data_IF_413202198895
#
_entry.id   IF_413202198895
#
_cell.length_a   1.000
_cell.length_b   1.000
_cell.length_c   1.000
_cell.angle_alpha   90.00
_cell.angle_beta   90.00
_cell.angle_gamma   90.00
#
_symmetry.space_group_name_H-M   'P 1'
#
loop_
_entity.id
_entity.type
_entity.pdbx_description
1 polymer ?
#
# COMPACT_ATOMS: atom_id res chain seq x y z
N UNK A 1 -53.14 8.68 34.89
CA UNK A 1 -53.72 7.59 35.39
C UNK A 1 -53.63 6.50 34.38
N UNK A 2 -53.19 5.14 34.37
CA UNK A 2 -53.61 4.35 33.79
C UNK A 2 -52.88 3.61 32.75
N UNK A 3 -51.53 2.84 32.75
CA UNK A 3 -50.81 1.51 32.19
C UNK A 3 -51.90 0.52 31.72
N UNK A 4 -51.28 -0.02 30.26
CA UNK A 4 -52.14 -1.83 30.35
C UNK A 4 -51.21 -2.01 29.14
N UNK A 5 -50.11 -2.86 28.94
CA UNK A 5 -49.84 -4.03 29.14
C UNK A 5 -50.83 -4.74 27.70
N UNK A 6 -49.74 -6.01 27.74
CA UNK A 6 -48.76 -7.07 27.89
C UNK A 6 -47.98 -7.68 26.80
N UNK A 7 -47.28 -8.11 26.70
CA UNK A 7 -46.31 -9.75 26.02
C UNK A 7 -46.89 -10.26 24.90
N UNK A 8 -46.11 -11.10 24.72
CA UNK A 8 -45.32 -12.48 24.27
C UNK A 8 -44.53 -13.01 23.12
N UNK A 9 -43.50 -13.40 23.48
CA UNK A 9 -42.67 -14.62 23.01
C UNK A 9 -42.23 -14.94 21.49
N UNK A 10 -41.63 -15.82 20.73
CA UNK A 10 -40.62 -15.99 21.02
C UNK A 10 -39.16 -16.09 19.98
N UNK A 11 -38.01 -16.86 20.51
CA UNK A 11 -36.65 -17.15 19.20
C UNK A 11 -36.46 -17.42 18.20
N UNK A 12 -35.19 -17.10 17.73
CA UNK A 12 -34.69 -18.44 17.16
C UNK A 12 -33.80 -17.61 16.06
N UNK A 13 -32.74 -17.71 15.53
CA UNK A 13 -31.13 -18.09 16.22
C UNK A 13 -30.06 -17.19 15.03
N UNK A 14 -28.70 -17.34 15.55
CA UNK A 14 -27.17 -16.64 14.79
C UNK A 14 -26.90 -17.22 13.64
N UNK A 15 -26.42 -16.57 12.90
CA UNK A 15 -24.79 -16.75 12.52
C UNK A 15 -24.82 -15.47 11.37
N UNK A 16 -24.05 -14.41 10.82
CA UNK A 16 -22.46 -14.49 10.93
C UNK A 16 -21.88 -14.04 9.56
N UNK A 17 -21.71 -12.92 9.08
CA UNK A 17 -20.13 -12.78 9.40
C UNK A 17 -19.72 -11.32 9.22
N UNK A 18 -19.14 -10.53 10.51
CA UNK A 18 -18.00 -9.25 10.37
C UNK A 18 -18.00 -8.23 9.60
N UNK A 19 -18.71 -7.42 10.20
CA UNK A 19 -18.56 -5.78 9.54
C UNK A 19 -17.89 -5.29 10.96
N UNK A 20 -16.78 -4.56 10.68
CA UNK A 20 -15.90 -4.23 11.36
C UNK A 20 -16.16 -3.01 12.52
N UNK A 21 -16.02 -2.81 13.99
CA UNK A 21 -17.09 -2.67 14.79
C UNK A 21 -16.93 -1.21 14.71
N UNK A 22 -16.02 -0.28 14.03
CA UNK A 22 -16.51 1.11 13.80
C UNK A 22 -17.54 1.85 13.92
N UNK A 23 -18.02 1.87 15.19
CA UNK A 23 -19.31 2.59 14.99
C UNK A 23 -19.38 4.29 14.49
N UNK A 24 -20.28 4.71 13.97
CA UNK A 24 -20.43 5.88 13.17
C UNK A 24 -19.39 7.04 13.20
N UNK A 25 -19.17 7.18 11.62
CA UNK A 25 -17.90 8.12 11.25
C UNK A 25 -18.66 9.84 11.62
N UNK A 26 -18.23 10.45 12.73
CA UNK A 26 -18.72 11.97 12.53
C UNK A 26 -17.95 12.54 11.67
N UNK A 27 -18.34 13.19 10.78
CA UNK A 27 -18.08 14.16 9.47
C UNK A 27 -17.48 15.55 10.26
N UNK A 28 -16.67 15.49 10.67
CA UNK A 28 -15.85 16.91 10.94
C UNK A 28 -14.17 16.28 10.94
N UNK A 29 -13.66 16.22 10.02
CA UNK A 29 -12.00 16.75 9.52
C UNK A 29 -11.36 16.25 10.88
N UNK A 30 -10.72 14.97 11.17
CA UNK A 30 -9.30 14.45 11.48
C UNK A 30 -9.89 12.88 11.61
N UNK A 31 -9.68 12.09 10.99
CA UNK A 31 -10.24 10.39 11.17
C UNK A 31 -8.47 10.12 11.58
N UNK A 32 -7.68 10.31 11.32
CA UNK A 32 -6.57 9.60 12.09
C UNK A 32 -6.02 9.42 13.06
N UNK A 33 -5.90 8.56 14.19
CA UNK A 33 -5.74 7.88 15.23
C UNK A 33 -4.36 8.60 15.49
N UNK A 34 -4.49 8.72 17.02
CA UNK A 34 -3.16 9.15 17.65
C UNK A 34 -2.37 8.44 17.74
N UNK A 35 -1.17 7.85 17.73
CA UNK A 35 -0.22 7.00 17.57
C UNK A 35 0.75 7.22 18.74
N UNK A 36 1.06 6.58 20.03
CA UNK A 36 2.27 6.78 20.94
C UNK A 36 3.13 5.60 21.17
N UNK A 37 3.89 4.97 20.62
CA UNK A 37 5.63 4.34 20.89
C UNK A 37 6.48 4.74 22.28
N UNK A 38 6.11 3.75 22.88
CA UNK A 38 6.86 3.84 24.31
C UNK A 38 6.51 5.26 24.97
N UNK A 39 5.15 6.02 24.84
CA UNK A 39 5.01 6.43 25.46
C UNK A 39 4.89 8.22 25.07
N UNK A 40 6.50 8.09 23.54
CA UNK A 40 6.29 9.30 22.75
C UNK A 40 5.05 9.63 21.71
N UNK A 41 4.89 10.17 21.76
CA UNK A 41 3.66 10.98 20.64
C UNK A 41 4.53 10.68 19.10
N UNK A 42 4.02 9.74 17.95
CA UNK A 42 4.48 9.25 17.01
C UNK A 42 3.63 10.47 15.84
N UNK A 43 4.34 11.41 15.05
CA UNK A 43 3.94 11.77 14.18
C UNK A 43 2.85 10.45 12.70
N UNK A 44 1.55 10.95 12.53
CA UNK A 44 0.93 10.06 11.86
C UNK A 44 0.75 10.54 10.96
N UNK A 45 0.54 11.85 10.47
CA UNK A 45 0.75 12.48 9.52
C UNK A 45 1.11 11.37 7.77
N UNK A 46 -0.02 11.75 7.07
CA UNK A 46 0.15 11.24 5.72
C UNK A 46 -1.47 9.98 5.85
N UNK A 47 -1.66 9.87 5.11
CA UNK A 47 -2.94 9.18 4.13
C UNK A 47 -4.12 10.14 3.51
N UNK A 48 -3.67 11.62 3.07
CA UNK A 48 -4.39 12.24 2.46
C UNK A 48 -4.54 11.85 1.01
N UNK A 49 -5.51 11.51 0.28
CA UNK A 49 -5.26 11.30 -1.21
C UNK A 49 -5.49 12.87 -1.67
N UNK A 50 -4.49 12.76 -2.84
CA UNK A 50 -4.61 13.81 -3.98
C UNK A 50 -4.80 13.02 -5.09
N UNK A 51 -5.61 13.47 -5.95
CA UNK A 51 -6.33 13.15 -6.97
C UNK A 51 -5.35 12.00 -8.01
N UNK A 52 -4.17 12.00 -7.82
CA UNK A 52 -3.27 11.32 -8.73
C UNK A 52 -2.17 10.27 -7.38
N UNK A 53 -1.41 10.64 -6.36
CA UNK A 53 -1.14 10.01 -5.57
C UNK A 53 -2.02 9.35 -4.11
N UNK A 54 -1.50 8.46 -3.46
CA UNK A 54 -1.90 7.84 -2.64
C UNK A 54 -0.92 8.53 -1.65
N UNK A 55 -0.47 8.83 -0.08
CA UNK A 55 0.08 8.98 0.78
C UNK A 55 0.50 8.23 1.34
N UNK A 56 1.02 7.50 1.83
CA UNK A 56 1.66 6.71 2.69
C UNK A 56 1.69 7.36 4.57
N UNK A 57 0.88 6.61 5.42
CA UNK A 57 0.72 6.74 6.55
C UNK A 57 2.41 6.35 7.65
N UNK A 58 2.23 7.45 8.35
CA UNK A 58 3.98 7.42 9.03
C UNK A 58 3.86 6.23 10.12
N UNK A 59 2.36 5.40 10.20
CA UNK A 59 2.28 4.13 11.20
C UNK A 59 3.26 3.25 10.61
N UNK A 60 3.66 3.50 8.89
CA UNK A 60 4.26 2.18 8.16
C UNK A 60 5.88 2.10 8.45
N UNK A 61 6.14 3.28 9.65
CA UNK A 61 7.56 3.03 9.94
C UNK A 61 7.72 2.63 10.77
N UNK A 62 6.56 1.90 11.80
CA UNK A 62 7.19 0.96 12.64
C UNK A 62 7.63 -0.33 12.22
N UNK A 63 8.57 -0.82 13.00
CA UNK A 63 8.65 -2.33 12.68
C UNK A 63 7.73 -3.37 13.53
N UNK A 64 6.76 -4.02 12.94
CA UNK A 64 5.40 -4.84 14.01
C UNK A 64 6.68 -5.74 14.53
N UNK A 65 7.54 -6.57 13.86
CA UNK A 65 8.54 -7.23 15.02
C UNK A 65 9.13 -6.94 16.45
N UNK A 66 9.13 -5.60 16.42
CA UNK A 66 9.45 -4.87 17.79
C UNK A 66 8.25 -4.69 18.27
N UNK A 67 6.87 -4.88 17.94
CA UNK A 67 6.04 -4.66 18.77
C UNK A 67 6.22 -5.93 19.98
N UNK A 68 5.56 -5.17 21.50
CA UNK A 68 5.26 -6.45 22.02
C UNK A 68 3.75 -6.47 22.28
N UNK A 69 2.98 -5.05 22.63
CA UNK A 69 1.72 -5.05 22.81
C UNK A 69 1.25 -3.96 22.12
N UNK A 70 -0.11 -4.05 21.41
CA UNK A 70 -0.90 -2.79 21.07
C UNK A 70 -2.21 -2.85 21.89
N UNK A 71 -2.08 -1.53 22.90
CA UNK A 71 -3.29 -0.82 23.46
C UNK A 71 -3.89 0.15 22.99
N UNK A 72 -5.30 0.07 23.00
CA UNK A 72 -6.38 1.33 21.81
C UNK A 72 -7.48 1.80 23.40
N UNK A 73 -7.07 2.59 23.51
CA UNK A 73 -7.37 3.60 24.37
C UNK A 73 -8.90 4.14 23.93
N UNK A 74 -9.76 3.66 23.93
CA UNK A 74 -11.03 3.94 23.35
C UNK A 74 -11.73 5.23 24.64
N UNK A 75 -12.13 6.39 23.96
CA UNK A 75 -13.15 7.11 24.85
C UNK A 75 -12.03 8.90 25.24
N UNK A 76 -12.73 9.45 26.03
CA UNK A 76 -12.19 10.45 26.41
C UNK A 76 -11.14 10.20 27.97
N UNK A 77 -12.24 8.95 28.87
CA UNK A 77 -11.44 8.93 30.01
C UNK A 77 -10.37 8.63 30.29
N UNK A 78 -10.12 7.62 29.06
CA UNK A 78 -8.95 6.50 28.66
C UNK A 78 -7.70 7.47 28.42
N UNK A 79 -7.91 8.59 27.44
CA UNK A 79 -7.15 9.50 27.21
C UNK A 79 -6.70 11.30 27.38
N UNK A 80 -7.17 11.24 28.32
CA UNK A 80 -6.78 11.90 29.12
C UNK A 80 -5.30 12.63 29.74
N UNK A 81 -4.65 11.74 29.95
CA UNK A 81 -2.92 11.63 30.02
C UNK A 81 -2.48 12.21 28.52
N UNK A 82 -3.30 11.80 27.31
CA UNK A 82 -2.42 12.56 26.16
C UNK A 82 -2.78 13.65 25.89
N UNK A 83 -3.72 14.14 25.98
CA UNK A 83 -4.74 15.62 25.79
C UNK A 83 -5.25 15.62 24.65
N UNK A 84 -5.82 17.15 23.91
CA UNK A 84 -6.59 16.73 22.82
C UNK A 84 -6.23 16.15 21.85
N UNK A 85 -4.94 15.73 21.30
CA UNK A 85 -4.42 15.20 20.29
C UNK A 85 -5.49 13.51 20.29
N UNK A 86 -5.83 12.87 21.72
CA UNK A 86 -5.96 11.76 22.08
C UNK A 86 -7.52 12.09 21.82
N UNK A 87 -8.26 13.32 21.66
CA UNK A 87 -9.54 13.13 21.86
C UNK A 87 -10.74 12.27 20.71
N UNK A 88 -10.34 12.03 19.81
CA UNK A 88 -10.26 11.04 19.11
C UNK A 88 -10.25 9.32 19.12
N UNK A 89 -9.59 8.95 20.70
CA UNK A 89 -8.81 7.81 20.96
C UNK A 89 -7.18 7.95 19.96
N UNK A 90 -7.05 6.92 21.32
CA UNK A 90 -5.05 6.72 20.43
C UNK A 90 -4.46 5.04 21.00
N UNK A 91 -3.20 5.13 19.41
CA UNK A 91 -2.98 3.71 19.78
C UNK A 91 -1.99 3.72 20.46
N UNK A 92 -1.51 3.17 21.75
CA UNK A 92 -0.06 2.70 22.25
C UNK A 92 0.46 1.11 21.83
N UNK A 93 1.36 1.71 21.28
CA UNK A 93 2.22 0.43 20.94
C UNK A 93 3.56 0.52 22.04
N UNK A 94 3.63 -0.46 22.78
CA UNK A 94 5.05 -0.99 24.09
C UNK A 94 5.98 -1.74 22.92
N UNK A 95 7.03 -1.19 22.86
CA UNK A 95 7.72 -2.37 22.06
C UNK A 95 8.81 -2.63 23.37
N UNK A 96 9.19 -3.84 21.95
CA UNK A 96 9.69 -5.04 22.71
C UNK A 96 11.48 -4.99 23.60
N UNK A 97 11.49 -5.54 24.92
CA UNK A 97 12.35 -4.71 25.64
C UNK A 97 13.79 -5.60 26.02
N UNK A 98 15.22 -5.58 26.82
CA UNK A 98 15.67 -6.31 27.13
C UNK A 98 14.51 -7.77 28.05
N UNK A 99 15.02 -8.94 28.12
CA UNK A 99 14.44 -9.62 28.99
C UNK A 99 15.79 -10.04 30.65
N UNK A 100 15.13 -10.62 31.59
CA UNK A 100 15.98 -11.60 32.44
C UNK A 100 16.28 -12.66 31.32
N UNK A 101 17.90 -13.35 31.65
CA UNK A 101 17.88 -14.34 30.46
C UNK A 101 19.22 -15.29 30.66
N UNK A 102 19.07 -14.69 32.34
CA UNK A 102 20.38 -15.19 33.26
C UNK A 102 21.42 -14.97 32.76
N UNK A 103 21.73 -13.89 32.29
CA UNK A 103 22.93 -13.00 31.61
C UNK A 103 23.18 -13.45 30.41
N UNK A 104 22.40 -14.52 29.66
CA UNK A 104 22.67 -15.22 28.49
C UNK A 104 21.98 -14.28 27.42
N UNK A 105 22.53 -14.07 26.17
CA UNK A 105 22.48 -13.13 25.14
C UNK A 105 21.72 -13.93 24.52
N UNK A 106 20.12 -14.30 23.59
CA UNK A 106 19.44 -14.49 22.95
C UNK A 106 19.38 -13.83 21.75
N UNK A 107 19.98 -14.81 20.81
CA UNK A 107 19.19 -14.13 18.98
C UNK A 107 18.34 -15.06 18.45
N UNK A 108 17.37 -14.10 18.15
CA UNK A 108 16.36 -14.73 17.10
C UNK A 108 16.42 -13.77 15.85
N UNK A 109 17.00 -14.85 14.62
CA UNK A 109 16.74 -14.14 13.43
C UNK A 109 15.11 -14.91 12.69
N UNK A 110 14.04 -13.97 11.90
CA UNK A 110 13.02 -14.15 11.07
C UNK A 110 13.39 -13.97 9.68
N UNK A 111 13.22 -14.90 8.93
CA UNK A 111 13.06 -14.58 7.24
C UNK A 111 11.74 -14.61 6.86
N UNK A 112 10.96 -13.97 5.85
CA UNK A 112 9.89 -14.35 5.29
C UNK A 112 10.26 -14.06 3.57
N UNK A 113 9.66 -14.71 2.96
CA UNK A 113 9.70 -14.89 1.42
C UNK A 113 7.66 -14.56 0.75
N UNK A 114 7.48 -13.72 -0.03
CA UNK A 114 6.08 -13.96 -0.12
C UNK A 114 6.49 -13.83 -1.78
N UNK A 115 5.27 -14.23 -2.70
CA UNK A 115 4.67 -14.29 -4.20
C UNK A 115 3.50 -13.39 -4.14
N UNK A 116 3.51 -12.05 -4.08
CA UNK A 116 2.28 -11.58 -4.68
C UNK A 116 1.52 -11.41 -6.12
N UNK A 117 -0.03 -11.82 -6.32
CA UNK A 117 -0.16 -12.04 -7.50
C UNK A 117 -1.39 -11.59 -7.65
N UNK A 118 -1.54 -10.36 -9.00
CA UNK A 118 -3.08 -9.50 -8.66
C UNK A 118 -4.49 -10.59 -8.50
N UNK A 119 -4.92 -10.66 -7.70
CA UNK A 119 -6.24 -11.09 -7.57
C UNK A 119 -6.97 -11.34 -8.43
N UNK A 120 -7.91 -9.87 -8.47
CA UNK A 120 -8.97 -9.83 -9.71
C UNK A 120 -9.00 -8.44 -10.45
N UNK A 121 -8.93 -8.92 -11.52
CA UNK A 121 -9.66 -7.68 -12.36
C UNK A 121 -10.57 -7.46 -13.07
N UNK A 122 -11.36 -6.25 -13.40
CA UNK A 122 -12.40 -6.02 -14.30
C UNK A 122 -12.39 -6.95 -15.34
N UNK A 123 -13.14 -7.89 -15.88
CA UNK A 123 -13.47 -8.29 -16.91
C UNK A 123 -14.11 -7.66 -18.23
N UNK A 124 -13.14 -7.96 -19.48
CA UNK A 124 -12.91 -6.70 -20.49
C UNK A 124 -13.93 -7.85 -21.77
N UNK A 125 -14.80 -6.90 -22.30
CA UNK A 125 -14.91 -7.48 -23.90
C UNK A 125 -13.96 -7.78 -24.36
N UNK A 126 -13.35 -9.21 -24.97
CA UNK A 126 -12.89 -9.45 -25.88
C UNK A 126 -13.78 -9.81 -27.27
N UNK A 127 -14.51 -9.21 -27.41
CA UNK A 127 -15.57 -9.57 -29.24
C UNK A 127 -15.54 -8.69 -30.02
N UNK A 128 -15.13 -7.92 -29.42
CA UNK A 128 -15.48 -6.22 -30.77
C UNK A 128 -14.44 -5.28 -29.99
N UNK A 129 -13.52 -5.13 -31.86
CA UNK A 129 -12.74 -4.09 -31.46
C UNK A 129 -12.86 -2.44 -31.58
N UNK A 130 -12.24 -1.75 -31.33
CA UNK A 130 -12.10 -0.53 -31.41
C UNK A 130 -12.84 0.39 -32.41
N UNK A 131 -14.05 1.21 -32.04
CA UNK A 131 -14.92 2.06 -33.41
C UNK A 131 -16.25 2.15 -32.84
N UNK A 132 -16.64 2.80 -33.74
CA UNK A 132 -18.32 3.20 -33.49
C UNK A 132 -19.59 2.36 -34.52
N UNK A 133 -20.66 2.21 -34.09
CA UNK A 133 -21.40 1.82 -34.70
C UNK A 133 -20.59 0.19 -36.14
N UNK A 134 -20.29 -0.22 -35.31
CA UNK A 134 -19.83 -1.83 -36.04
C UNK A 134 -18.78 -1.46 -37.24
N UNK A 135 -18.22 0.23 -37.09
CA UNK A 135 -16.93 0.65 -38.27
C UNK A 135 -15.83 0.97 -37.42
N UNK A 136 -15.19 0.69 -37.90
CA UNK A 136 -14.02 0.17 -37.49
C UNK A 136 -12.83 1.75 -37.38
N UNK A 137 -12.27 2.34 -36.50
CA UNK A 137 -11.62 3.43 -36.35
C UNK A 137 -10.24 3.03 -35.91
N UNK A 138 -9.06 3.29 -37.32
CA UNK A 138 -8.09 3.18 -37.00
C UNK A 138 -7.58 4.45 -35.88
N UNK A 139 -6.53 4.12 -35.57
CA UNK A 139 -6.19 4.44 -33.53
C UNK A 139 -5.70 6.13 -33.99
N UNK A 140 -4.86 5.84 -34.99
CA UNK A 140 -4.94 7.95 -35.13
C UNK A 140 -5.78 8.63 -35.69
N UNK A 141 -6.78 7.78 -36.20
CA UNK A 141 -8.05 8.81 -36.63
C UNK A 141 -9.12 8.79 -35.22
N UNK A 142 -8.87 8.20 -34.00
CA UNK A 142 -9.76 8.46 -32.93
C UNK A 142 -9.71 9.18 -32.12
N UNK A 143 -10.14 10.79 -32.46
CA UNK A 143 -10.13 12.18 -31.87
C UNK A 143 -10.94 12.15 -30.58
N UNK A 144 -10.84 12.85 -29.54
CA UNK A 144 -11.76 13.36 -28.59
C UNK A 144 -12.88 12.40 -27.91
N UNK A 145 -12.17 11.53 -26.59
CA UNK A 145 -13.15 11.18 -25.87
C UNK A 145 -14.18 9.43 -26.35
N UNK A 146 -14.07 9.60 -28.12
CA UNK A 146 -14.77 8.61 -28.79
C UNK A 146 -13.60 7.32 -28.57
N UNK A 147 -12.53 7.42 -28.04
CA UNK A 147 -11.26 6.51 -27.80
C UNK A 147 -11.55 5.58 -27.42
N UNK A 148 -12.33 5.25 -25.98
CA UNK A 148 -12.64 4.15 -25.19
C UNK A 148 -13.47 3.51 -25.57
N UNK A 149 -13.93 3.38 -26.49
CA UNK A 149 -15.30 2.38 -27.16
C UNK A 149 -14.75 1.49 -27.96
N UNK A 150 -14.84 -0.39 -27.84
CA UNK A 150 -15.49 -0.83 -28.22
C UNK A 150 -16.57 -1.72 -28.39
N UNK A 151 -16.95 -0.44 -29.82
CA UNK A 151 -18.45 -0.72 -30.77
C UNK A 151 -17.84 -0.73 -32.25
N UNK A 152 -16.35 -1.50 -32.13
CA UNK A 152 -15.94 -1.77 -33.98
C UNK A 152 -17.07 -3.10 -34.55
N UNK A 153 -16.27 -2.98 -35.57
CA UNK A 153 -16.66 -4.50 -35.73
C UNK A 153 -15.67 -5.88 -34.91
N UNK A 154 -16.53 -7.27 -35.16
CA UNK A 154 -16.03 -8.39 -34.52
C UNK A 154 -14.48 -8.63 -34.26
N UNK A 155 -13.91 -8.60 -33.84
CA UNK A 155 -12.42 -9.27 -33.90
C UNK A 155 -12.26 -10.36 -34.99
N UNK A 156 -11.81 -11.01 -35.58
CA UNK A 156 -11.12 -11.71 -36.70
C UNK A 156 -11.71 -10.98 -38.51
N UNK A 157 -12.56 -10.08 -37.97
CA UNK A 157 -12.32 -9.23 -39.43
C UNK A 157 -11.43 -8.56 -40.11
N UNK A 158 -11.18 -8.67 -41.58
CA UNK A 158 -10.08 -7.62 -41.68
C UNK A 158 -10.65 -6.45 -41.81
N UNK A 159 -9.69 -5.54 -41.48
CA UNK A 159 -9.96 -3.87 -42.06
C UNK A 159 -8.84 -3.70 -42.60
N UNK A 160 -8.87 -2.36 -43.53
CA UNK A 160 -7.65 -1.79 -44.10
C UNK A 160 -7.52 -0.01 -43.26
N UNK A 161 -6.33 0.03 -43.14
CA UNK A 161 -5.68 1.18 -42.37
C UNK A 161 -5.56 2.30 -43.04
N UNK A 162 -5.57 3.92 -42.78
CA UNK A 162 -5.48 5.15 -43.54
C UNK A 162 -3.94 4.92 -44.53
N UNK A 163 -3.38 4.28 -44.15
CA UNK A 163 -2.15 3.59 -44.91
C UNK A 163 -2.03 2.39 -45.81
N UNK A 164 -3.00 2.02 -46.16
CA UNK A 164 -3.37 1.12 -46.82
C UNK A 164 -2.99 -0.34 -46.75
N UNK A 165 -2.95 -0.54 -46.02
CA UNK A 165 -2.19 -1.81 -45.05
C UNK A 165 -3.95 -2.39 -45.13
N UNK A 166 -3.58 -4.15 -45.42
CA UNK A 166 -5.05 -4.85 -44.65
C UNK A 166 -4.74 -5.93 -43.25
N UNK A 167 -5.26 -5.77 -42.58
CA UNK A 167 -4.36 -6.25 -41.05
C UNK A 167 -6.35 -7.51 -40.70
N UNK A 168 -6.25 -8.37 -40.01
CA UNK A 168 -7.13 -9.31 -39.11
C UNK A 168 -7.20 -8.26 -38.00
N UNK A 169 -8.22 -8.01 -37.52
CA UNK A 169 -8.49 -7.37 -36.08
C UNK A 169 -8.26 -9.14 -35.31
N UNK A 170 -7.22 -8.79 -33.88
CA UNK A 170 -7.04 -9.68 -32.76
C UNK A 170 -6.93 -9.16 -31.79
N UNK A 171 -7.98 -9.60 -30.54
CA UNK A 171 -7.44 -9.05 -29.04
C UNK A 171 -6.22 -9.46 -28.62
N UNK A 172 -5.64 -8.07 -27.85
CA UNK A 172 -4.41 -8.61 -26.98
C UNK A 172 -4.32 -8.62 -25.52
N UNK A 173 -3.83 -9.69 -25.07
CA UNK A 173 -3.65 -9.79 -23.22
C UNK A 173 -2.95 -8.64 -23.01
N UNK A 174 -3.67 -7.35 -22.97
CA UNK A 174 -2.56 -6.01 -22.49
C UNK A 174 -2.74 -6.46 -20.43
N UNK A 175 -3.60 -6.93 -19.99
CA UNK A 175 -3.13 -6.96 -18.76
C UNK A 175 -2.87 -8.14 -18.49
N UNK A 176 -2.78 -9.21 -18.71
CA UNK A 176 -1.99 -10.38 -18.07
C UNK A 176 -0.67 -9.63 -18.54
N UNK A 177 0.03 -9.54 -19.73
CA UNK A 177 1.26 -9.04 -20.05
C UNK A 177 2.06 -7.55 -18.96
N UNK A 178 0.46 -6.71 -18.69
CA UNK A 178 1.01 -5.68 -17.75
C UNK A 178 1.70 -6.16 -16.05
N UNK A 179 0.43 -6.91 -15.82
CA UNK A 179 1.24 -7.44 -14.48
C UNK A 179 1.79 -8.54 -14.05
N UNK A 180 3.18 -8.57 -12.89
CA UNK A 180 3.94 -9.73 -12.83
C UNK A 180 3.54 -9.99 -11.20
N UNK A 181 4.11 -11.49 -10.90
CA UNK A 181 4.31 -11.79 -9.79
C UNK A 181 5.12 -11.04 -9.11
N UNK A 182 4.81 -10.76 -8.24
CA UNK A 182 5.41 -9.48 -7.14
C UNK A 182 6.34 -10.57 -6.06
N UNK A 183 7.68 -10.36 -5.53
CA UNK A 183 8.63 -10.63 -4.84
C UNK A 183 8.82 -9.98 -3.53
N UNK A 184 8.36 -10.48 -2.42
CA UNK A 184 8.75 -9.81 -1.19
C UNK A 184 9.64 -10.18 -0.05
N UNK A 185 10.23 -9.60 0.53
CA UNK A 185 11.48 -10.47 1.72
C UNK A 185 11.14 -9.41 2.88
N UNK A 186 11.14 -10.26 4.17
CA UNK A 186 11.72 -9.64 5.75
C UNK A 186 12.21 -10.01 6.17
N UNK A 187 13.23 -9.32 6.68
CA UNK A 187 14.39 -10.46 7.21
C UNK A 187 14.32 -9.35 8.74
N UNK A 188 14.71 -10.22 9.80
CA UNK A 188 14.58 -9.51 11.18
C UNK A 188 15.83 -9.77 12.10
N UNK A 189 16.58 -9.34 12.32
CA UNK A 189 17.38 -9.78 13.51
C UNK A 189 17.53 -8.89 14.73
N UNK A 190 17.12 -10.06 15.69
CA UNK A 190 16.67 -9.39 16.97
C UNK A 190 18.04 -10.16 17.90
N UNK A 191 18.65 -9.00 18.94
CA UNK A 191 19.24 -10.01 19.82
C UNK A 191 19.01 -9.08 21.18
N UNK A 192 18.55 -9.54 22.58
CA UNK A 192 18.68 -9.71 23.84
C UNK A 192 19.03 -10.70 24.64
N UNK A 193 19.18 -9.78 25.94
CA UNK A 193 19.39 -10.05 27.13
C UNK A 193 19.86 -9.59 28.45
N UNK A 194 19.85 -10.44 29.38
CA UNK A 194 20.08 -9.54 30.67
C UNK A 194 19.89 -10.20 31.60
N UNK A 195 20.16 -9.50 32.88
CA UNK A 195 19.96 -10.26 34.19
C UNK A 195 18.97 -9.39 35.13
N UNK A 196 18.68 -9.15 36.24
CA UNK A 196 18.04 -8.20 37.77
C UNK A 196 18.29 -7.02 37.38
N UNK A 197 19.70 -6.92 37.05
CA UNK A 197 20.33 -5.53 37.48
C UNK A 197 20.66 -4.26 35.60
N UNK A 198 20.64 -5.35 34.95
CA UNK A 198 20.51 -4.56 33.46
C UNK A 198 20.13 -5.63 32.15
N UNK A 199 19.68 -4.63 31.57
CA UNK A 199 18.87 -5.97 30.05
C UNK A 199 18.97 -4.47 29.09
N UNK A 200 19.48 -5.58 28.10
CA UNK A 200 19.28 -4.58 26.74
C UNK A 200 18.87 -5.55 25.48
N UNK A 201 17.85 -5.03 24.40
CA UNK A 201 17.58 -5.03 23.54
C UNK A 201 18.05 -4.53 21.97
N UNK A 202 18.65 -5.10 21.11
CA UNK A 202 18.91 -4.69 19.71
C UNK A 202 17.56 -5.02 18.67
N UNK A 203 17.76 -4.58 17.74
CA UNK A 203 17.15 -5.16 16.37
C UNK A 203 17.31 -4.16 15.12
N UNK A 204 17.65 -5.04 13.90
CA UNK A 204 17.72 -4.57 12.64
C UNK A 204 16.63 -4.97 12.21
N UNK A 205 16.38 -4.87 10.90
CA UNK A 205 15.06 -5.19 9.72
C UNK A 205 15.41 -4.50 8.44
N UNK A 206 14.94 -5.38 7.72
CA UNK A 206 14.73 -5.18 6.07
C UNK A 206 13.28 -5.42 5.75
N UNK A 207 12.86 -4.69 5.29
CA UNK A 207 11.31 -5.04 4.55
C UNK A 207 11.61 -4.70 2.84
N UNK A 208 11.66 -5.78 2.11
CA UNK A 208 11.31 -4.88 0.67
C UNK A 208 10.01 -6.00 0.06
N UNK A 209 9.36 -4.92 -0.38
CA UNK A 209 8.17 -5.48 -1.04
C UNK A 209 7.95 -4.63 -2.80
N UNK A 210 8.22 -5.73 -3.67
CA UNK A 210 7.95 -5.17 -5.11
C UNK A 210 6.20 -5.21 -5.34
N UNK A 211 5.85 -4.61 -6.22
CA UNK A 211 4.51 -4.16 -6.74
C UNK A 211 4.32 -5.22 -7.70
N UNK A 212 2.97 -5.85 -7.94
CA UNK A 212 2.31 -6.25 -8.78
C UNK A 212 2.65 -5.70 -10.35
N UNK A 213 2.34 -3.96 -10.13
CA UNK A 213 2.62 -3.06 -11.49
C UNK A 213 4.03 -2.87 -10.94
N UNK A 214 4.97 -3.43 -12.43
CA UNK A 214 5.94 -2.66 -12.88
C UNK A 214 6.64 -1.32 -12.33
N UNK A 215 7.92 -0.91 -12.04
CA UNK A 215 8.41 -0.24 -11.55
C UNK A 215 7.78 0.80 -9.95
N UNK A 216 7.08 -0.20 -9.33
CA UNK A 216 6.74 0.07 -7.95
C UNK A 216 7.05 -0.77 -6.75
N UNK A 217 8.04 -0.52 -5.75
CA UNK A 217 8.56 -1.09 -4.96
C UNK A 217 8.22 -0.23 -3.81
N UNK A 218 8.64 -0.85 -2.23
CA UNK A 218 8.28 -0.53 -1.44
C UNK A 218 10.13 -0.79 -0.32
N UNK A 219 10.64 -0.05 0.30
CA UNK A 219 11.89 -0.62 1.22
C UNK A 219 12.14 -0.18 2.64
N UNK A 220 11.97 -0.68 3.26
CA UNK A 220 12.36 -0.20 4.92
C UNK A 220 13.82 -0.96 5.36
N UNK A 221 14.48 0.00 5.76
CA UNK A 221 15.43 -0.50 6.77
C UNK A 221 14.57 0.33 8.61
N UNK A 222 14.85 -0.79 9.62
CA UNK A 222 14.85 -0.30 10.26
C UNK A 222 16.14 -0.87 11.78
N UNK A 223 16.72 0.22 12.61
CA UNK A 223 16.84 -0.23 13.57
C UNK A 223 16.79 0.50 14.78
N UNK A 224 16.85 -0.20 16.05
CA UNK A 224 16.39 -0.07 17.28
C UNK A 224 17.48 -0.71 18.07
N UNK A 225 17.41 0.00 19.45
CA UNK A 225 18.21 -0.28 20.53
C UNK A 225 17.70 0.27 21.76
N UNK A 226 17.25 -0.69 23.42
CA UNK A 226 16.99 0.01 24.41
C UNK A 226 17.76 -0.98 25.12
N UNK A 227 17.71 -0.20 26.53
CA UNK A 227 17.55 -0.96 27.48
C UNK A 227 17.75 -0.40 28.93
N UNK A 228 17.87 -1.20 30.13
CA UNK A 228 17.91 -0.78 30.92
C UNK A 228 18.87 -1.19 32.54
N UNK A 229 18.73 -0.50 33.38
CA UNK A 229 20.05 -0.30 34.69
C UNK A 229 18.80 0.08 35.82
N UNK A 230 19.13 -0.53 36.77
CA UNK A 230 18.79 -1.14 38.38
C UNK A 230 20.29 -0.85 39.39
N UNK A 231 20.85 0.75 39.18
CA UNK A 231 21.86 0.68 39.99
C UNK A 231 21.64 0.62 41.42
N UNK A 232 20.96 0.90 42.09
CA UNK A 232 19.80 0.32 43.17
C UNK A 232 18.61 -0.60 42.92
N UNK A 233 18.26 -0.94 44.17
CA UNK A 233 16.74 -1.84 44.11
C UNK A 233 15.60 -0.59 44.16
N UNK A 234 15.76 0.79 44.26
CA UNK A 234 14.80 1.59 44.23
C UNK A 234 15.12 2.66 42.94
N UNK A 235 16.16 2.36 42.36
CA UNK A 235 16.42 3.38 41.10
C UNK A 235 16.46 2.64 39.97
N UNK A 236 15.68 2.92 38.63
CA UNK A 236 15.92 2.23 37.64
C UNK A 236 16.24 3.47 36.55
N UNK A 237 17.08 3.11 35.68
CA UNK A 237 17.25 3.82 34.32
C UNK A 237 16.53 2.89 32.96
N UNK A 238 16.23 3.63 32.44
CA UNK A 238 15.74 3.28 31.14
C UNK A 238 16.12 3.94 29.84
N UNK A 239 16.28 3.31 28.81
CA UNK A 239 16.25 4.10 27.25
C UNK A 239 16.21 3.57 26.27
N UNK A 240 15.75 4.31 25.11
CA UNK A 240 15.46 3.63 23.81
C UNK A 240 15.32 4.53 22.68
N UNK A 241 16.14 3.57 20.90
CA UNK A 241 16.10 4.83 20.15
C UNK A 241 15.91 4.02 19.10
N UNK A 242 15.12 4.21 18.22
CA UNK A 242 14.75 3.32 17.15
C UNK A 242 14.94 4.75 15.89
N UNK A 243 15.31 4.21 14.85
CA UNK A 243 15.66 4.64 13.63
C UNK A 243 15.14 3.79 12.57
N UNK A 244 14.11 4.84 11.66
CA UNK A 244 13.67 4.24 10.35
C UNK A 244 13.99 4.82 9.05
N UNK A 245 14.32 4.16 8.04
CA UNK A 245 14.50 4.88 6.52
C UNK A 245 13.38 3.83 5.56
N UNK A 246 12.65 4.62 5.02
CA UNK A 246 12.30 3.83 4.13
C UNK A 246 11.57 4.55 2.54
N UNK A 247 11.76 4.11 1.74
CA UNK A 247 11.33 4.28 0.74
C UNK A 247 10.77 3.98 -0.19
N UNK A 248 9.57 4.24 -0.97
CA UNK A 248 8.80 3.64 -1.84
C UNK A 248 7.90 4.75 -3.22
N UNK A 249 8.32 3.99 -4.40
CA UNK A 249 8.44 4.52 -5.65
C UNK A 249 6.88 4.31 -5.87
N UNK A 250 6.13 5.02 -6.06
CA UNK A 250 4.75 4.80 -5.91
C UNK A 250 4.04 5.24 -7.59
N UNK A 251 2.21 4.61 -7.70
CA UNK A 251 2.13 5.18 -9.21
C UNK A 251 0.85 5.70 -8.86
N UNK A 252 0.95 6.36 -9.95
CA UNK A 252 -0.27 7.37 -10.20
C UNK A 252 -1.27 6.48 -10.27
N UNK A 253 -2.61 6.95 -9.53
CA UNK A 253 -3.83 6.44 -9.26
C UNK A 253 -4.94 7.39 -9.87
N UNK A 254 -6.52 7.37 -9.63
CA UNK A 254 -7.19 7.91 -10.04
C UNK A 254 -7.75 7.76 -12.13
N UNK A 255 -8.52 9.08 -12.27
CA UNK A 255 -8.76 9.15 -13.30
C UNK A 255 -8.08 10.25 -14.48
N UNK A 256 -6.69 10.50 -14.32
CA UNK A 256 -5.67 11.08 -14.84
C UNK A 256 -5.22 9.86 -15.96
N UNK A 257 -4.65 11.24 -17.03
CA UNK A 257 -4.27 9.91 -18.66
C UNK A 257 -2.96 9.56 -18.14
N UNK A 258 -2.48 9.64 -17.37
CA UNK A 258 -1.26 8.22 -16.75
C UNK A 258 -1.18 7.70 -16.26
N UNK A 259 -2.55 7.37 -15.47
CA UNK A 259 -2.81 6.52 -14.53
C UNK A 259 -3.09 4.98 -15.16
N UNK A 260 -1.49 3.70 -15.23
CA UNK A 260 -1.79 2.65 -15.49
C UNK A 260 -3.45 2.25 -15.74
N UNK A 261 -3.96 1.92 -14.69
CA UNK A 261 -5.21 1.14 -14.64
C UNK A 261 -6.57 1.71 -16.05
N UNK A 262 -6.02 3.02 -15.59
CA UNK A 262 -7.08 3.47 -16.45
C UNK A 262 -6.90 3.30 -18.10
N UNK A 263 -5.87 3.70 -18.25
CA UNK A 263 -5.05 3.27 -19.56
C UNK A 263 -5.32 2.01 -20.18
N UNK A 264 -5.11 0.88 -19.66
CA UNK A 264 -5.23 -0.71 -19.37
C UNK A 264 -6.28 -1.18 -19.50
N UNK A 265 -7.57 -0.27 -19.02
CA UNK A 265 -9.13 -1.48 -18.96
C UNK A 265 -10.04 -0.53 -19.97
N UNK A 266 -9.93 0.92 -20.15
CA UNK A 266 -10.66 1.58 -20.74
C UNK A 266 -10.92 1.90 -22.09
N UNK A 267 -9.51 1.41 -22.66
CA UNK A 267 -9.24 1.29 -24.03
C UNK A 267 -9.97 -0.19 -24.82
N UNK A 268 -9.93 -0.54 -25.95
CA UNK A 268 -10.29 -1.53 -26.59
C UNK A 268 -9.07 -2.32 -26.90
N UNK A 269 -8.83 -3.90 -26.45
CA UNK A 269 -8.18 -4.30 -26.34
C UNK A 269 -7.05 -4.43 -28.25
N UNK A 270 -7.85 -3.76 -28.73
CA UNK A 270 -7.03 -4.21 -30.15
C UNK A 270 -5.68 -3.38 -31.12
N UNK A 271 -5.10 -3.45 -29.23
CA UNK A 271 -3.82 -2.04 -29.94
C UNK A 271 -2.99 -3.01 -28.72
N UNK A 272 -1.74 -3.60 -29.08
CA UNK A 272 -0.38 -4.48 -28.46
C UNK A 272 0.33 -2.65 -27.55
N UNK A 273 0.13 -3.07 -26.21
CA UNK A 273 0.30 -2.10 -25.43
C UNK A 273 1.93 -2.72 -25.41
N UNK A 274 2.60 -3.68 -25.22
CA UNK A 274 4.02 -4.01 -25.05
C UNK A 274 5.14 -3.87 -26.37
N UNK A 275 4.13 -3.85 -27.26
CA UNK A 275 5.27 -3.22 -28.91
C UNK A 275 5.74 -4.51 -28.91
N UNK A 276 5.22 -5.69 -28.90
CA UNK A 276 5.62 -6.40 -29.84
C UNK A 276 7.07 -7.31 -28.65
N UNK A 277 7.23 -6.04 -27.87
CA UNK A 277 8.61 -6.61 -27.00
C UNK A 277 8.12 -7.61 -25.59
N UNK A 278 9.40 -8.54 -25.80
CA UNK A 278 8.92 -9.67 -24.35
C UNK A 278 9.60 -9.15 -22.98
N UNK A 279 10.39 -7.86 -22.91
CA UNK A 279 10.24 -7.34 -21.83
C UNK A 279 10.17 -5.64 -22.01
N UNK A 280 8.43 -5.32 -21.88
CA UNK A 280 8.34 -4.26 -22.27
C UNK A 280 8.82 -3.40 -21.40
N UNK A 281 8.96 -3.79 -20.10
CA UNK A 281 9.76 -2.90 -18.88
C UNK A 281 10.53 -2.58 -19.02
N UNK A 282 11.71 -3.18 -19.37
CA UNK A 282 13.45 -2.36 -19.81
C UNK A 282 13.42 -1.85 -21.11
N UNK A 283 12.78 -2.26 -21.99
CA UNK A 283 12.91 -1.39 -23.29
C UNK A 283 12.37 -0.44 -23.23
N UNK A 284 13.01 0.70 -23.41
CA UNK A 284 12.54 2.00 -24.13
C UNK A 284 11.91 1.99 -25.16
N UNK A 285 12.11 1.75 -26.17
CA UNK A 285 11.59 1.54 -27.87
C UNK A 285 10.28 0.81 -27.63
N UNK A 286 10.07 0.35 -26.32
CA UNK A 286 8.21 -0.34 -26.21
C UNK A 286 7.26 0.67 -25.79
N UNK A 287 8.07 2.50 -25.67
CA UNK A 287 7.39 3.42 -24.75
C UNK A 287 7.44 4.77 -25.93
N UNK A 288 8.38 4.79 -26.63
CA UNK A 288 9.10 5.52 -27.79
C UNK A 288 8.67 5.11 -28.88
N UNK A 289 8.92 6.89 -29.70
CA UNK A 289 8.13 6.44 -31.20
C UNK A 289 9.15 6.41 -31.80
N UNK A 290 9.07 4.96 -32.71
CA UNK A 290 9.75 5.64 -34.20
C UNK A 290 8.79 4.98 -35.42
N UNK A 291 8.83 5.81 -36.33
CA UNK A 291 7.81 6.07 -37.43
C UNK A 291 6.95 5.23 -38.12
N UNK A 292 7.00 3.55 -37.71
CA UNK A 292 6.95 3.25 -38.72
C UNK A 292 5.73 1.74 -38.12
N UNK A 293 4.69 1.96 -36.68
CA UNK A 293 3.82 1.03 -36.22
C UNK A 293 2.91 1.32 -35.56
N UNK A 294 1.97 1.77 -35.57
CA UNK A 294 0.43 1.93 -35.01
C UNK A 294 0.74 2.86 -33.97
N UNK A 295 0.99 4.23 -34.25
CA UNK A 295 0.45 5.41 -33.13
C UNK A 295 -0.75 4.72 -31.90
N UNK A 296 -0.43 5.13 -30.58
CA UNK A 296 -1.98 5.28 -29.95
C UNK A 296 -1.74 6.71 -29.40
N UNK A 297 -1.76 7.46 -31.20
CA UNK A 297 -1.66 8.92 -32.09
C UNK A 297 -3.35 8.88 -31.66
N UNK A 298 -3.70 9.94 -31.10
CA UNK A 298 -5.08 10.48 -30.73
C UNK A 298 -5.56 9.91 -29.27
N UNK A 299 -5.00 8.99 -28.96
CA UNK A 299 -5.78 8.37 -27.60
C UNK A 299 -4.92 9.46 -26.30
N UNK A 300 -6.17 9.47 -25.70
CA UNK A 300 -5.94 11.07 -24.56
C UNK A 300 -5.25 10.08 -22.75
N UNK A 301 -5.05 8.68 -23.41
CA UNK A 301 -4.24 8.07 -22.24
C UNK A 301 -3.17 7.42 -22.68
N UNK A 302 -2.01 7.43 -21.81
CA UNK A 302 -0.66 7.54 -22.02
C UNK A 302 -0.76 5.36 -22.02
N UNK A 303 0.71 5.20 -22.61
CA UNK A 303 0.90 3.39 -22.98
C UNK A 303 1.09 3.05 -20.98
N UNK A 304 0.55 2.02 -20.48
CA UNK A 304 0.82 1.79 -19.51
C UNK A 304 1.95 1.66 -18.60
N UNK A 305 2.75 0.91 -19.62
CA UNK A 305 4.11 0.64 -19.37
C UNK A 305 5.09 2.25 -19.71
N UNK A 306 5.01 3.02 -20.51
CA UNK A 306 5.37 4.26 -20.44
C UNK A 306 4.73 5.08 -19.13
N UNK A 307 3.96 5.03 -18.68
CA UNK A 307 3.43 6.09 -17.35
C UNK A 307 3.85 4.84 -16.08
N UNK A 308 4.60 3.83 -15.63
CA UNK A 308 5.07 3.74 -15.20
C UNK A 308 6.62 3.84 -15.19
N UNK A 309 7.46 3.88 -16.41
CA UNK A 309 8.65 4.28 -16.26
C UNK A 309 8.77 5.51 -16.24
N UNK A 310 8.25 6.39 -16.85
CA UNK A 310 8.33 8.15 -17.88
C UNK A 310 7.97 8.97 -16.38
N UNK A 311 7.05 8.29 -15.13
CA UNK A 311 6.31 9.20 -14.31
C UNK A 311 6.07 8.72 -12.76
N UNK A 312 7.83 8.10 -12.64
CA UNK A 312 7.56 7.35 -11.43
C UNK A 312 7.70 8.89 -10.42
N UNK A 313 7.28 8.29 -9.03
CA UNK A 313 7.05 9.29 -7.66
C UNK A 313 7.66 8.67 -6.39
N UNK A 314 8.69 8.68 -6.69
CA UNK A 314 9.58 8.42 -5.40
C UNK A 314 9.36 9.59 -4.14
N UNK A 315 9.14 8.55 -2.59
CA UNK A 315 9.29 9.45 -1.61
C UNK A 315 10.08 8.24 -0.66
N UNK A 316 10.92 9.45 -0.16
CA UNK A 316 11.54 8.57 1.07
C UNK A 316 11.16 9.07 2.41
N UNK A 317 11.42 8.52 3.58
CA UNK A 317 11.34 8.95 5.12
C UNK A 317 12.58 8.13 5.62
N UNK A 318 13.02 9.13 6.56
CA UNK A 318 14.50 9.50 7.27
C UNK A 318 14.19 10.09 8.72
N UNK A 319 13.72 9.06 10.01
CA UNK A 319 13.73 8.95 11.07
C UNK A 319 14.28 8.71 12.21
N UNK A 320 14.36 9.14 13.28
CA UNK A 320 15.23 8.69 14.35
C UNK A 320 13.92 9.33 16.07
N UNK A 321 13.96 8.33 16.23
CA UNK A 321 12.98 8.54 18.06
C UNK A 321 13.84 8.54 19.45
N UNK A 322 13.84 8.89 20.58
CA UNK A 322 14.57 8.21 21.62
C UNK A 322 13.56 8.62 22.65
N UNK A 323 14.18 7.56 24.12
CA UNK A 323 13.05 7.76 24.94
C UNK A 323 14.31 7.62 26.09
N UNK A 324 14.41 8.50 27.31
CA UNK A 324 15.04 8.43 28.21
C UNK A 324 13.89 8.47 29.29
N UNK A 325 13.82 7.10 30.41
CA UNK A 325 13.01 7.22 31.78
C UNK A 325 13.90 7.14 33.09
N UNK A 326 13.83 7.87 34.01
CA UNK A 326 14.18 7.44 35.56
C UNK A 326 13.19 7.11 36.18
N UNK A 327 12.99 5.64 36.95
CA UNK A 327 12.03 5.33 38.44
C UNK A 327 12.53 4.85 39.46
N UNK A 328 11.46 5.79 40.35
CA UNK A 328 12.00 5.90 41.74
C UNK A 328 11.14 5.00 42.51
N UNK A 329 10.35 4.15 42.80
CA UNK A 329 9.52 3.71 43.32
C UNK A 329 9.31 4.78 44.48
N UNK A 330 8.02 5.13 44.89
CA UNK A 330 7.59 5.45 46.00
C UNK A 330 7.30 5.00 47.51
#
# INVERSE_FOLDING_TARGET
>A
SGRNGHHHLGHTGSCGSDSDPWKHINHRKITTHFFIVDGIPIDNSGGEQTRSLENSNRALDINPNDIAEINILKGPAATALYGIRAANGAVLITTKKGSNTDGKVQVEFNSSFSIDQVNKLPEKQNLYAGGRNGVFQPYELRSDGNLSRSWGPRYGTVVTDPDGSSFMLQPYDNASAFFRNAQGYDNHLNLYGGNEKSNFYMSTGHSYAQGVIPNSNYERYTAKLSGSVKPRKNLTFSGSMNYTYSEFVRLRKGGNWSAPMVSLFRGPDDFDNTGGYADPVNTEAAYFRDDTLAQRKGSVFDNPFFSVNENPATTYTDRWWATCKRFIPR
#
